data_IF_980022515648
#
_entry.id   IF_980022515648
#
_cell.length_a   1.000
_cell.length_b   1.000
_cell.length_c   1.000
_cell.angle_alpha   90.00
_cell.angle_beta   90.00
_cell.angle_gamma   90.00
#
_symmetry.space_group_name_H-M   'P 1'
#
loop_
_entity.id
_entity.type
_entity.pdbx_description
1 polymer ?
#
# COMPACT_ATOMS: atom_id res chain seq x y z
N UNK A 1 -25.15 5.19 1.13
CA UNK A 1 -24.64 3.95 0.23
C UNK A 1 -23.16 3.94 0.95
N UNK A 2 -23.06 2.63 0.83
CA UNK A 2 -21.34 2.96 1.78
C UNK A 2 -20.52 3.10 0.53
N UNK A 3 -19.58 3.54 0.79
CA UNK A 3 -18.25 4.46 -0.07
C UNK A 3 -17.16 3.00 -0.25
N UNK A 4 -16.86 2.57 -1.54
CA UNK A 4 -15.99 1.28 -1.46
C UNK A 4 -15.03 1.56 -2.46
N UNK A 5 -13.49 1.59 -1.93
CA UNK A 5 -12.43 1.31 -2.69
C UNK A 5 -11.66 0.79 -3.28
N UNK A 6 -11.46 0.38 -4.60
CA UNK A 6 -11.08 -0.41 -5.46
C UNK A 6 -9.81 -0.90 -5.29
N UNK A 7 -9.44 -2.22 -4.94
CA UNK A 7 -7.71 -2.34 -4.47
C UNK A 7 -6.89 -3.56 -5.84
N UNK A 8 -6.00 -3.35 -6.19
CA UNK A 8 -5.67 -4.08 -7.53
C UNK A 8 -4.83 -5.41 -6.52
N UNK A 9 -4.86 -6.27 -6.02
CA UNK A 9 -3.83 -7.30 -5.59
C UNK A 9 -2.88 -8.02 -6.60
N UNK A 10 -1.65 -8.12 -5.97
CA UNK A 10 -0.58 -8.71 -6.89
C UNK A 10 0.03 -9.90 -5.97
N UNK A 11 0.34 -10.97 -6.39
CA UNK A 11 0.93 -11.97 -5.86
C UNK A 11 1.75 -12.96 -7.05
N UNK A 12 2.52 -13.38 -6.74
CA UNK A 12 3.76 -14.76 -6.85
C UNK A 12 5.09 -13.84 -8.48
N UNK A 13 5.43 -12.60 -8.23
CA UNK A 13 6.16 -12.02 -8.45
C UNK A 13 6.89 -11.10 -7.45
N UNK A 14 8.19 -10.49 -7.86
CA UNK A 14 8.76 -9.33 -6.88
C UNK A 14 8.54 -7.77 -6.89
N UNK A 15 9.30 -7.45 -5.43
CA UNK A 15 8.84 -6.28 -5.39
C UNK A 15 10.42 -5.63 -5.86
N UNK A 16 11.00 -4.71 -6.68
CA UNK A 16 12.37 -3.88 -6.93
C UNK A 16 11.86 -2.39 -7.33
N UNK A 17 13.28 -1.44 -7.25
CA UNK A 17 13.52 0.01 -6.53
C UNK A 17 13.27 -0.17 -8.97
N UNK A 18 11.97 0.91 -9.18
CA UNK A 18 12.15 1.37 -10.05
C UNK A 18 12.07 2.69 -10.33
N UNK A 19 11.58 3.42 -11.78
CA UNK A 19 12.53 4.64 -11.98
C UNK A 19 11.38 5.91 -10.97
N UNK A 20 9.90 5.64 -10.58
CA UNK A 20 9.32 6.27 -9.48
C UNK A 20 9.45 5.48 -8.22
N UNK A 21 10.20 5.04 -7.53
CA UNK A 21 10.23 3.78 -6.58
C UNK A 21 10.06 2.50 -6.73
N UNK A 22 9.46 2.29 -5.96
CA UNK A 22 8.53 0.76 -5.70
C UNK A 22 7.59 -0.07 -7.10
N UNK A 23 8.37 -0.68 -7.54
CA UNK A 23 7.99 -1.22 -8.87
C UNK A 23 7.31 -2.76 -8.54
N UNK A 24 6.99 -3.59 -9.26
CA UNK A 24 6.43 -5.33 -9.20
C UNK A 24 6.82 -5.67 -10.43
N UNK A 25 6.70 -6.80 -10.70
CA UNK A 25 7.46 -7.69 -11.99
C UNK A 25 5.87 -8.48 -12.70
N UNK A 26 5.07 -8.01 -11.76
CA UNK A 26 4.04 -9.36 -12.51
C UNK A 26 2.28 -8.15 -12.57
N UNK A 27 1.65 -8.48 -13.23
CA UNK A 27 0.68 -7.79 -13.03
C UNK A 27 -0.66 -8.11 -12.21
N UNK A 28 -1.25 -7.22 -11.84
CA UNK A 28 -2.48 -7.91 -11.21
C UNK A 28 -2.85 -9.10 -11.44
N UNK A 29 -3.36 -9.31 -10.41
CA UNK A 29 -4.35 -10.58 -10.20
C UNK A 29 -5.41 -10.82 -9.95
N UNK A 30 -6.19 -9.83 -8.96
CA UNK A 30 -7.53 -9.82 -8.28
C UNK A 30 -7.31 -8.14 -8.01
N UNK A 31 -8.67 -7.84 -8.44
CA UNK A 31 -9.54 -6.95 -7.67
C UNK A 31 -10.22 -7.37 -6.46
N UNK A 32 -10.31 -6.15 -5.35
CA UNK A 32 -11.19 -6.80 -4.37
C UNK A 32 -11.80 -5.42 -4.19
N UNK A 33 -13.29 -5.11 -3.46
CA UNK A 33 -14.16 -3.85 -2.78
C UNK A 33 -13.71 -3.96 -1.33
N UNK A 34 -13.17 -2.85 -1.01
CA UNK A 34 -12.75 -2.83 0.90
C UNK A 34 -14.28 -1.40 1.10
N UNK A 35 -14.75 -1.50 2.16
CA UNK A 35 -15.10 -0.22 2.52
C UNK A 35 -14.34 0.78 3.43
N UNK A 36 -14.81 2.06 3.59
CA UNK A 36 -13.99 2.51 4.63
C UNK A 36 -14.64 2.34 6.32
N UNK A 37 -13.66 1.94 6.43
CA UNK A 37 -13.18 1.42 7.89
C UNK A 37 -13.36 -0.08 8.29
N UNK A 38 -12.84 -0.54 7.01
CA UNK A 38 -12.43 -2.17 6.84
C UNK A 38 -11.07 -2.15 7.75
N UNK A 39 -11.50 -3.27 8.35
CA UNK A 39 -9.93 -3.65 9.76
C UNK A 39 -9.03 -4.61 8.97
N UNK A 40 -7.71 -4.72 9.47
CA UNK A 40 -6.64 -5.51 9.31
C UNK A 40 -7.40 -7.07 9.14
N UNK A 41 -7.25 -7.33 9.83
CA UNK A 41 -8.23 -8.42 10.25
C UNK A 41 -9.21 -8.88 9.19
N UNK A 42 -10.24 -7.99 8.67
CA UNK A 42 -11.28 -8.06 7.39
C UNK A 42 -10.05 -8.11 5.77
N UNK A 43 -9.36 -7.47 6.12
CA UNK A 43 -8.93 -7.33 4.43
C UNK A 43 -7.87 -9.14 4.29
N UNK A 44 -6.89 -8.98 5.72
CA UNK A 44 -6.44 -10.13 6.19
C UNK A 44 -7.42 -11.87 5.38
N UNK A 45 -8.09 -11.74 6.38
CA UNK A 45 -9.28 -12.49 5.96
C UNK A 45 -10.26 -12.55 4.39
N UNK A 46 -9.85 -11.20 3.77
CA UNK A 46 -10.55 -11.57 2.12
C UNK A 46 -8.96 -12.08 1.09
N UNK A 47 -7.84 -11.68 1.59
CA UNK A 47 -6.69 -12.18 1.15
C UNK A 47 -6.28 -13.48 1.38
N UNK A 48 -6.72 -14.58 1.92
CA UNK A 48 -6.64 -15.85 2.34
C UNK A 48 -7.85 -16.49 1.79
N UNK A 49 -9.04 -15.59 1.74
CA UNK A 49 -10.37 -16.24 1.06
C UNK A 49 -9.98 -16.10 -0.69
N UNK A 50 -9.56 -15.01 -1.17
CA UNK A 50 -9.07 -14.49 -2.88
C UNK A 50 -8.03 -15.45 -3.20
N UNK A 51 -6.65 -15.21 -2.31
CA UNK A 51 -5.57 -16.55 -3.04
C UNK A 51 -5.92 -18.11 -2.90
N UNK A 52 -7.28 -18.54 -1.77
CA UNK A 52 -7.46 -19.83 -1.44
C UNK A 52 -5.83 -20.39 -0.43
N UNK A 53 -6.14 -19.84 0.43
CA UNK A 53 -4.89 -20.13 1.43
C UNK A 53 -5.15 -20.88 2.73
N UNK A 54 -4.58 -21.30 3.51
CA UNK A 54 -4.69 -22.16 4.32
C UNK A 54 -4.08 -21.23 5.79
N UNK A 55 -5.05 -20.81 6.41
CA UNK A 55 -4.55 -19.35 7.71
C UNK A 55 -3.95 -20.47 9.32
N UNK A 56 -3.64 -21.86 8.47
CA UNK A 56 -3.10 -22.62 9.88
C UNK A 56 -1.59 -22.83 9.20
N UNK A 57 -1.36 -22.86 7.58
CA UNK A 57 -0.39 -23.58 7.10
C UNK A 57 0.49 -22.18 5.85
N UNK A 58 -0.12 -21.21 5.90
CA UNK A 58 0.53 -20.33 5.46
C UNK A 58 0.37 -18.63 6.13
N UNK A 59 1.93 -18.37 5.93
CA UNK A 59 1.83 -16.55 6.71
C UNK A 59 1.37 -15.45 5.17
N UNK A 60 0.99 -14.39 5.74
CA UNK A 60 0.53 -13.37 4.06
C UNK A 60 1.46 -12.20 4.53
N UNK A 61 1.78 -11.55 3.93
CA UNK A 61 2.61 -9.99 3.81
C UNK A 61 1.72 -9.61 2.89
N UNK A 62 1.63 -9.08 3.23
CA UNK A 62 0.59 -6.98 2.56
C UNK A 62 1.58 -5.96 2.40
N UNK A 63 1.81 -5.72 1.38
CA UNK A 63 2.76 -4.16 1.14
C UNK A 63 1.90 -3.58 0.31
N UNK A 64 1.23 -2.49 0.53
CA UNK A 64 0.94 -1.38 0.07
C UNK A 64 2.35 -0.45 -0.70
N UNK A 65 1.04 -0.20 -2.50
CA UNK A 65 2.16 0.79 -3.00
C UNK A 65 2.02 2.26 -2.52
N UNK A 66 2.08 2.62 -1.78
CA UNK A 66 1.84 4.05 -1.42
C UNK A 66 2.44 4.94 -1.85
N UNK A 67 1.43 5.86 -3.10
CA UNK A 67 2.00 7.46 -3.31
C UNK A 67 2.22 8.13 -2.38
N UNK A 68 3.53 8.39 -2.34
CA UNK A 68 4.00 9.97 -2.11
C UNK A 68 4.59 10.99 -2.53
N UNK A 69 4.64 11.96 -2.65
CA UNK A 69 5.15 13.49 -3.41
C UNK A 69 6.45 13.63 -2.60
N UNK A 70 7.61 13.62 -4.09
CA UNK A 70 8.85 14.30 -3.50
C UNK A 70 9.33 15.72 -4.43
N UNK A 71 8.97 16.84 -3.05
CA UNK A 71 9.74 17.97 -3.75
C UNK A 71 8.24 18.45 -4.75
N UNK A 72 8.45 19.00 -5.31
CA UNK A 72 7.75 20.51 -5.99
C UNK A 72 6.71 19.41 -7.25
N UNK A 73 6.51 18.35 -7.50
CA UNK A 73 5.49 17.86 -8.53
C UNK A 73 6.33 16.06 -8.71
N UNK A 74 7.54 15.19 -8.08
CA UNK A 74 7.19 14.13 -8.51
C UNK A 74 7.02 13.07 -7.94
N UNK A 75 5.88 12.46 -8.53
CA UNK A 75 5.93 11.10 -7.57
C UNK A 75 6.88 10.46 -7.11
N UNK A 76 6.42 9.59 -6.16
CA UNK A 76 7.74 8.24 -6.14
C UNK A 76 6.83 7.54 -5.18
N UNK A 77 6.54 6.03 -5.00
CA UNK A 77 6.02 4.89 -4.69
C UNK A 77 6.87 4.49 -3.73
N UNK A 78 6.06 4.26 -2.02
CA UNK A 78 7.14 3.69 -1.08
C UNK A 78 6.41 2.21 -1.16
N UNK A 79 7.22 1.35 -0.32
CA UNK A 79 6.67 0.00 0.29
C UNK A 79 5.84 0.68 1.81
N UNK A 80 4.51 0.51 1.87
CA UNK A 80 4.07 0.58 3.15
C UNK A 80 3.25 -0.31 3.40
N UNK A 81 4.09 -1.30 4.60
CA UNK A 81 3.29 -2.45 5.14
C UNK A 81 2.48 -2.54 6.27
N UNK A 82 1.35 -3.35 5.16
CA UNK A 82 -0.03 -3.36 6.17
C UNK A 82 0.51 -4.32 7.20
N UNK A 83 0.12 -3.90 8.31
CA UNK A 83 0.38 -4.59 9.71
C UNK A 83 -1.00 -4.41 10.86
N UNK A 84 -1.81 -3.25 10.33
CA UNK A 84 -2.57 -3.12 11.61
C UNK A 84 -3.52 -2.29 10.99
N UNK A 85 -4.63 -1.93 11.69
CA UNK A 85 -6.06 -0.78 11.28
C UNK A 85 -6.03 0.21 11.09
N UNK A 86 -4.46 0.88 11.91
CA UNK A 86 -3.98 2.26 11.29
C UNK A 86 -3.64 2.50 9.87
N UNK A 87 -3.28 1.44 9.35
CA UNK A 87 -2.21 1.27 8.00
C UNK A 87 -3.62 0.99 6.87
N UNK A 88 -4.62 0.13 7.16
CA UNK A 88 -5.25 0.16 6.19
C UNK A 88 -5.99 1.17 6.10
N UNK A 89 -6.60 1.90 7.41
CA UNK A 89 -7.14 3.37 7.10
C UNK A 89 -6.18 3.95 6.32
N UNK A 90 -4.84 4.34 6.69
CA UNK A 90 -4.29 5.19 5.72
C UNK A 90 -3.81 4.42 4.18
N UNK A 91 -3.83 3.56 3.78
CA UNK A 91 -4.26 2.68 2.30
C UNK A 91 -5.38 3.28 1.72
N UNK A 92 -6.59 3.01 2.36
CA UNK A 92 -8.05 3.46 1.78
C UNK A 92 -8.15 5.35 1.69
N UNK A 93 -7.21 6.16 2.75
CA UNK A 93 -7.41 7.76 2.85
C UNK A 93 -7.12 7.86 1.53
N UNK A 94 -5.88 7.55 0.09
CA UNK A 94 -5.81 8.14 -0.72
C UNK A 94 -6.16 8.06 -1.53
N UNK A 95 -7.14 6.95 -1.57
CA UNK A 95 -8.27 6.20 -2.05
C UNK A 95 -9.52 7.51 -2.45
N UNK A 96 -9.86 7.58 -1.17
CA UNK A 96 -11.43 8.35 -0.64
C UNK A 96 -10.75 9.64 -0.80
N UNK A 97 -9.49 9.94 -0.77
CA UNK A 97 -9.18 11.77 -0.83
C UNK A 97 -8.85 12.20 -2.63
N UNK A 98 -7.95 11.30 -2.62
CA UNK A 98 -7.66 11.15 -4.36
C UNK A 98 -8.91 11.35 -5.17
N UNK A 99 -10.37 11.27 -4.75
CA UNK A 99 -11.54 11.34 -5.75
C UNK A 99 -11.87 10.22 -6.67
N UNK A 100 -11.09 8.98 -5.81
CA UNK A 100 -11.99 7.71 -6.64
C UNK A 100 -10.50 7.48 -8.16
N UNK A 101 -9.60 8.71 -8.23
CA UNK A 101 -8.58 8.28 -9.31
C UNK A 101 -7.39 7.79 -9.36
N UNK A 102 -6.99 7.22 -8.01
CA UNK A 102 -6.21 6.27 -7.36
C UNK A 102 -6.38 4.99 -6.96
N UNK A 103 -5.63 3.75 -8.16
CA UNK A 103 -5.87 2.71 -7.71
C UNK A 103 -4.86 1.83 -6.24
N UNK A 104 -5.26 1.77 -5.56
CA UNK A 104 -4.42 0.71 -4.25
C UNK A 104 -4.34 -0.35 -4.78
N UNK A 105 -2.30 -0.56 -5.18
CA UNK A 105 -2.14 -1.34 -5.26
C UNK A 105 -1.50 -2.06 -4.13
N UNK A 106 -2.00 -3.85 -3.67
CA UNK A 106 -1.48 -4.61 -2.96
C UNK A 106 -0.51 -5.45 -2.92
N UNK A 107 0.57 -5.35 -2.55
CA UNK A 107 1.69 -6.69 -2.92
C UNK A 107 1.33 -7.37 -2.07
N UNK A 108 0.95 -9.20 -2.34
CA UNK A 108 0.94 -9.99 -1.47
C UNK A 108 1.96 -10.97 -1.67
N UNK A 109 3.07 -11.39 -0.34
CA UNK A 109 3.94 -12.24 -0.38
C UNK A 109 3.37 -13.75 0.56
N UNK A 110 3.79 -14.77 0.46
CA UNK A 110 3.38 -15.80 1.00
C UNK A 110 4.53 -16.82 1.44
N UNK A 111 4.11 -17.09 2.81
CA UNK A 111 5.28 -18.14 3.38
C UNK A 111 4.33 -19.61 4.07
N UNK A 112 5.17 -20.30 3.72
CA UNK A 112 4.64 -21.55 4.74
C UNK A 112 5.13 -22.10 5.94
N UNK A 113 3.74 -22.01 6.45
CA UNK A 113 4.24 -22.57 8.16
C UNK A 113 4.31 -24.24 8.10
N UNK A 114 5.61 -24.53 8.38
CA UNK A 114 5.83 -25.89 8.61
C UNK A 114 5.68 -26.08 10.15
N UNK A 115 4.35 -27.23 10.28
CA UNK A 115 4.22 -27.65 11.84
C UNK A 115 5.19 -28.50 12.24
N UNK A 116 6.08 -27.71 13.49
CA UNK A 116 7.00 -28.51 13.86
C UNK A 116 7.94 -27.76 14.58
N UNK A 117 8.21 -26.28 14.06
CA UNK A 117 9.12 -24.65 14.66
C UNK A 117 7.88 -24.18 15.62
N UNK A 118 8.68 -24.30 16.71
CA UNK A 118 7.85 -24.20 18.04
C UNK A 118 8.00 -22.70 18.17
N UNK A 119 6.43 -22.71 18.90
CA UNK A 119 5.53 -21.12 19.41
C UNK A 119 6.71 -19.89 20.18
N UNK A 120 7.94 -19.79 20.09
CA UNK A 120 8.97 -18.84 20.25
C UNK A 120 9.64 -18.48 19.63
N UNK A 121 8.99 -18.68 18.17
CA UNK A 121 9.04 -16.98 16.93
C UNK A 121 8.16 -16.45 17.24
N UNK A 122 7.67 -15.72 17.82
CA UNK A 122 7.10 -14.62 18.11
C UNK A 122 8.23 -13.38 18.43
N UNK A 123 9.64 -13.84 18.71
CA UNK A 123 10.82 -12.77 18.70
C UNK A 123 11.71 -13.07 17.39
N UNK A 124 11.07 -13.73 16.34
CA UNK A 124 11.51 -14.04 14.49
C UNK A 124 11.21 -12.82 13.66
N UNK A 125 10.52 -12.19 14.56
CA UNK A 125 9.85 -10.80 13.30
C UNK A 125 11.08 -10.46 12.67
N UNK A 126 12.37 -10.28 13.32
CA UNK A 126 13.35 -9.71 12.64
C UNK A 126 14.34 -10.65 11.16
N UNK A 127 14.04 -11.54 11.44
CA UNK A 127 14.88 -12.73 10.67
C UNK A 127 14.46 -13.81 9.63
N UNK A 128 12.99 -13.49 9.28
CA UNK A 128 12.50 -14.38 8.32
C UNK A 128 12.72 -14.14 6.47
N UNK A 129 12.22 -14.39 5.75
CA UNK A 129 12.56 -13.88 4.27
C UNK A 129 11.94 -12.65 3.78
N UNK A 130 10.93 -12.20 4.82
CA UNK A 130 10.31 -10.48 4.86
C UNK A 130 10.82 -9.33 4.93
N UNK A 131 12.37 -9.82 5.88
CA UNK A 131 13.22 -8.67 5.96
C UNK A 131 13.63 -8.41 5.00
N UNK A 132 14.41 -8.70 4.29
CA UNK A 132 15.13 -8.87 3.20
C UNK A 132 14.78 -7.20 2.51
N UNK A 133 13.69 -6.71 2.13
CA UNK A 133 13.73 -5.64 1.54
C UNK A 133 13.64 -4.67 2.72
N UNK A 134 13.65 -4.41 4.12
CA UNK A 134 13.55 -3.50 4.70
C UNK A 134 14.73 -3.12 5.50
N UNK A 135 15.82 -3.63 5.36
CA UNK A 135 17.35 -3.19 5.82
C UNK A 135 18.07 -2.32 4.78
N UNK A 136 17.31 -1.90 3.75
CA UNK A 136 17.92 -0.68 2.86
C UNK A 136 17.06 0.09 4.01
N UNK A 137 18.39 0.88 4.75
CA UNK A 137 18.25 2.14 5.37
C UNK A 137 17.73 3.39 4.51
N UNK A 138 16.21 3.59 4.40
CA UNK A 138 15.97 4.77 3.97
C UNK A 138 16.42 6.34 4.86
N UNK A 139 17.60 6.15 5.12
CA UNK A 139 18.60 7.42 5.60
C UNK A 139 16.74 8.53 5.56
N UNK A 140 15.90 8.43 6.01
CA UNK A 140 15.10 9.63 5.71
C UNK A 140 15.37 10.94 7.07
N UNK A 141 15.65 12.01 7.05
CA UNK A 141 15.97 13.14 7.93
C UNK A 141 15.05 13.38 8.52
N UNK A 142 15.25 12.42 9.93
CA UNK A 142 14.03 13.46 11.07
C UNK A 142 13.63 14.37 11.21
N UNK A 143 12.68 15.29 10.40
CA UNK A 143 11.58 16.58 10.34
C UNK A 143 11.08 16.40 11.99
N UNK A 144 11.77 17.73 12.53
CA UNK A 144 11.12 18.20 14.00
C UNK A 144 9.94 18.00 13.90
N UNK A 145 8.93 18.12 14.67
CA UNK A 145 7.59 17.88 14.89
C UNK A 145 6.69 18.58 15.44
N UNK A 146 6.81 20.03 15.02
CA UNK A 146 6.48 21.45 14.68
C UNK A 146 5.93 21.55 13.38
N UNK A 147 6.53 20.96 12.65
CA UNK A 147 6.21 21.05 10.99
C UNK A 147 5.42 20.39 10.25
N UNK A 148 4.48 19.08 10.61
CA UNK A 148 3.80 18.35 10.09
C UNK A 148 2.69 18.64 9.97
N UNK A 149 2.02 19.26 11.10
CA UNK A 149 0.43 19.86 11.01
C UNK A 149 0.81 20.77 9.53
N UNK A 150 1.51 21.95 9.26
CA UNK A 150 1.51 22.81 8.06
C UNK A 150 1.93 22.25 6.77
N UNK A 151 2.88 21.04 7.04
CA UNK A 151 3.14 20.68 5.48
C UNK A 151 2.13 19.41 5.30
N UNK A 152 1.49 18.22 6.37
CA UNK A 152 0.07 17.48 5.26
C UNK A 152 -0.87 18.48 5.12
N UNK A 153 -0.74 19.73 5.43
CA UNK A 153 -2.09 20.26 4.62
C UNK A 153 -1.52 21.07 3.12
N UNK A 154 -0.15 21.08 3.12
CA UNK A 154 0.37 21.53 2.20
C UNK A 154 0.79 20.67 1.15
N UNK A 155 0.64 19.33 1.78
CA UNK A 155 0.94 17.69 0.93
C UNK A 155 -0.30 17.34 0.32
N UNK A 156 -0.94 17.27 1.15
CA UNK A 156 -3.03 17.01 0.47
C UNK A 156 -3.41 18.29 -0.31
N UNK A 157 -3.08 19.54 -0.17
CA UNK A 157 -2.77 20.31 -1.59
C UNK A 157 -2.55 20.11 -2.67
N UNK A 158 -1.17 19.98 -2.64
CA UNK A 158 -0.36 19.81 -3.70
C UNK A 158 -1.37 18.49 -4.66
N UNK A 159 -1.14 17.40 -3.70
CA UNK A 159 -1.71 16.15 -4.27
C UNK A 159 -2.96 16.32 -4.98
N UNK A 160 -3.93 16.98 -4.39
CA UNK A 160 -5.09 17.73 -4.56
C UNK A 160 -4.91 18.26 -6.54
N UNK A 161 -3.98 19.32 -6.51
CA UNK A 161 -3.81 20.26 -7.38
C UNK A 161 -2.77 18.93 -8.50
N UNK A 162 -2.26 18.18 -8.29
CA UNK A 162 -1.75 17.42 -9.09
C UNK A 162 -2.97 16.56 -9.83
N UNK A 163 -3.49 15.86 -8.94
CA UNK A 163 -4.96 14.77 -9.34
C UNK A 163 -6.07 16.10 -10.38
N UNK A 164 -6.08 17.00 -9.85
CA UNK A 164 -7.19 17.87 -10.56
C UNK A 164 -6.07 18.35 -12.29
N UNK A 165 -5.09 18.38 -12.00
CA UNK A 165 -4.32 18.80 -13.52
C UNK A 165 -4.22 17.21 -14.33
N UNK A 166 -3.87 15.95 -13.69
CA UNK A 166 -4.30 14.77 -14.42
C UNK A 166 -5.33 14.48 -14.76
N UNK A 167 -6.70 15.03 -13.95
CA UNK A 167 -7.89 14.59 -14.57
C UNK A 167 -8.32 15.60 -15.69
N UNK A 168 -7.51 16.77 -15.68
CA UNK A 168 -8.06 18.30 -16.72
C UNK A 168 -7.42 17.61 -18.30
N UNK A 169 -6.26 17.22 -17.76
CA UNK A 169 -5.84 16.35 -18.95
C UNK A 169 -6.10 15.23 -19.86
N UNK A 170 -6.88 14.77 -18.92
CA UNK A 170 -7.36 13.03 -19.42
C UNK A 170 -8.48 13.41 -19.89
N UNK A 171 -9.59 14.84 -20.01
CA UNK A 171 -10.43 15.31 -20.59
C UNK A 171 -10.57 15.56 -21.81
N UNK A 172 -11.56 14.97 -22.97
CA UNK A 172 -11.26 15.42 -24.72
C UNK A 172 -11.55 16.65 -24.67
N UNK A 173 -10.87 17.23 -25.46
CA UNK A 173 -10.29 18.62 -25.91
C UNK A 173 -11.35 19.75 -26.23
N UNK A 174 -12.46 18.65 -26.37
CA UNK A 174 -13.69 19.29 -27.04
C UNK A 174 -15.15 19.56 -26.00
N UNK A 175 -15.09 20.65 -25.48
CA UNK A 175 -16.28 21.19 -24.43
C UNK A 175 -16.01 22.75 -24.43
N UNK A 176 -16.21 23.77 -26.07
CA UNK A 176 -16.41 24.79 -25.45
C UNK A 176 -18.17 25.10 -25.77
#
# INVERSE_FOLDING_TARGET
>A
MTERASIFCYWGGNMFDGEDGLSYDMNYRRGIKLSRGTTYSQLLDKIYSVMQLNRTQTRVKMTCRYLTLIGQQRINFMPLLVVDDDIVEMMLDVYFQGKSLLIVALYVETEDMYPGYDANHMASIETGPFTRLLTQEYDTPMLESSDMGHRYSTLTRNQNECLDTAYNASLPSNAI
#
